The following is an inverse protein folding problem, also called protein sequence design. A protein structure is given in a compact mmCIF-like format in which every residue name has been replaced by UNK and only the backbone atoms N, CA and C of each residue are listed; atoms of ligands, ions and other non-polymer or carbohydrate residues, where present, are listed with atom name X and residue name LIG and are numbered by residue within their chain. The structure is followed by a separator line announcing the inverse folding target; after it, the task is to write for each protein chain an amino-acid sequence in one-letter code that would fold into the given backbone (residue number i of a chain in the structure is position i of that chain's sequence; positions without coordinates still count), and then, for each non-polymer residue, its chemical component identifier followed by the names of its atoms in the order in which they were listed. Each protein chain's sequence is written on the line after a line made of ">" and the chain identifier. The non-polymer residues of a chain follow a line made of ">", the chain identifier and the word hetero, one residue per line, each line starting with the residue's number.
data_IF_895158714510
#
_entry.id   IF_895158714510
#
_cell.length_a   1.000
_cell.length_b   1.000
_cell.length_c   1.000
_cell.angle_alpha   90.00
_cell.angle_beta   90.00
_cell.angle_gamma   90.00
#
_symmetry.space_group_name_H-M   'P 1'
#
loop_
_entity.id
_entity.type
_entity.pdbx_description
1 polymer ?
#
# COMPACT_ATOMS: atom_id res chain seq x y z
N UNK A 1 -6.63 1.63 -16.22
CA UNK A 1 -5.34 2.79 -16.56
C UNK A 1 -4.16 2.37 -16.98
N UNK A 2 -3.59 1.88 -16.23
CA UNK A 2 -2.39 1.30 -16.43
C UNK A 2 -2.34 0.40 -17.13
N UNK A 3 -2.57 -0.57 -16.64
CA UNK A 3 -3.07 -2.15 -17.85
C UNK A 3 -3.34 -1.29 -19.04
N UNK A 4 -4.31 -0.71 -19.26
CA UNK A 4 -4.43 -0.15 -20.66
C UNK A 4 -3.77 0.76 -21.74
N UNK A 5 -2.41 1.74 -20.37
CA UNK A 5 -1.22 2.03 -21.02
C UNK A 5 -0.55 1.15 -21.49
N UNK A 6 -0.43 -0.03 -20.87
CA UNK A 6 0.47 -1.08 -21.07
C UNK A 6 0.25 -2.01 -22.14
N UNK A 7 -1.09 -2.45 -22.51
CA UNK A 7 -1.60 -2.75 -23.85
C UNK A 7 -1.66 -1.60 -24.85
N UNK A 8 -1.53 -0.71 -24.86
CA UNK A 8 -1.87 0.86 -25.72
C UNK A 8 -3.61 0.49 -25.97
N UNK A 9 -4.11 0.36 -25.24
CA UNK A 9 -5.59 0.48 -25.37
C UNK A 9 -6.07 2.03 -24.88
N UNK A 10 -6.36 2.61 -26.32
CA UNK A 10 -6.77 4.16 -25.52
C UNK A 10 -8.28 3.91 -24.75
N UNK A 11 -7.95 4.69 -23.70
CA UNK A 11 -8.97 4.68 -22.26
C UNK A 11 -9.17 5.94 -21.63
N UNK A 12 -10.22 6.51 -21.81
CA UNK A 12 -10.66 7.27 -20.77
C UNK A 12 -11.69 6.47 -19.48
N UNK A 13 -11.28 7.48 -18.69
CA UNK A 13 -11.68 6.89 -17.20
C UNK A 13 -12.29 7.91 -16.38
N UNK A 14 -13.33 7.66 -15.62
CA UNK A 14 -13.96 8.66 -14.56
C UNK A 14 -14.57 9.61 -15.87
N UNK A 15 -15.73 9.13 -17.07
CA UNK A 15 -16.65 9.69 -17.69
C UNK A 15 -18.10 10.01 -17.43
N UNK A 16 -18.33 9.97 -15.72
CA UNK A 16 -19.48 10.23 -14.78
C UNK A 16 -20.59 9.47 -15.24
N UNK A 17 -21.42 10.55 -16.11
CA UNK A 17 -22.96 9.27 -16.79
C UNK A 17 -23.17 8.40 -17.84
N UNK A 18 -21.31 8.06 -18.21
CA UNK A 18 -21.39 7.33 -19.46
C UNK A 18 -22.35 5.75 -19.47
N UNK A 19 -22.49 5.28 -18.44
CA UNK A 19 -23.33 4.00 -18.01
C UNK A 19 -24.51 4.45 -18.12
N UNK A 20 -24.91 5.50 -18.19
CA UNK A 20 -26.48 5.93 -18.31
C UNK A 20 -26.74 6.32 -19.83
N UNK A 21 -25.98 6.99 -20.57
CA UNK A 21 -26.25 7.35 -21.98
C UNK A 21 -25.60 6.04 -22.77
N UNK A 22 -24.75 5.35 -23.11
CA UNK A 22 -24.34 4.42 -23.76
C UNK A 22 -24.90 2.98 -23.65
N UNK A 23 -25.30 2.21 -24.40
CA UNK A 23 -26.47 0.98 -24.46
C UNK A 23 -25.32 -0.10 -24.37
N UNK A 24 -25.61 -0.93 -24.39
CA UNK A 24 -24.76 -2.20 -24.46
C UNK A 24 -24.93 -2.75 -26.19
N UNK A 25 -23.82 -3.09 -26.48
CA UNK A 25 -23.46 -3.81 -28.15
C UNK A 25 -23.63 -1.96 -28.93
N UNK A 26 -24.02 -1.01 -28.24
CA UNK A 26 -24.10 0.49 -28.95
C UNK A 26 -21.99 0.84 -29.56
N UNK A 27 -21.89 0.65 -31.32
CA UNK A 27 -20.81 1.33 -31.78
C UNK A 27 -20.18 2.57 -31.44
N UNK A 28 -19.23 2.67 -31.19
CA UNK A 28 -18.81 4.30 -30.77
C UNK A 28 -17.44 4.95 -31.47
N UNK A 29 -16.89 5.63 -31.16
CA UNK A 29 -15.40 6.28 -31.64
C UNK A 29 -14.95 6.51 -30.17
N UNK A 30 -13.89 6.46 -29.97
CA UNK A 30 -13.27 6.60 -28.67
C UNK A 30 -11.61 7.82 -29.30
N UNK A 31 -12.04 9.07 -29.10
CA UNK A 31 -10.91 10.23 -29.55
C UNK A 31 -10.46 10.81 -28.31
N UNK A 32 -8.75 10.60 -28.00
CA UNK A 32 -8.30 11.11 -27.42
C UNK A 32 -7.00 12.02 -28.42
N UNK A 33 -6.67 13.57 -27.88
CA UNK A 33 -6.07 13.98 -28.06
C UNK A 33 -4.78 14.46 -27.37
N UNK A 34 -3.71 15.25 -27.64
CA UNK A 34 -2.56 15.15 -26.68
C UNK A 34 -2.71 16.09 -25.91
N UNK A 35 -3.66 17.20 -26.01
CA UNK A 35 -4.25 18.18 -25.09
C UNK A 35 -5.03 17.75 -24.63
N UNK A 36 -5.12 16.70 -24.13
CA UNK A 36 -6.44 16.35 -23.06
C UNK A 36 -7.73 16.50 -23.40
N UNK A 37 -8.19 16.28 -24.83
CA UNK A 37 -9.57 16.49 -25.39
C UNK A 37 -9.93 15.20 -25.63
N UNK A 38 -11.04 14.60 -24.93
CA UNK A 38 -11.26 13.50 -24.28
C UNK A 38 -12.71 13.41 -25.38
N UNK A 39 -13.35 13.09 -26.51
CA UNK A 39 -14.30 13.16 -26.96
C UNK A 39 -14.78 11.20 -27.36
N UNK A 40 -16.31 11.13 -26.62
CA UNK A 40 -16.69 9.49 -27.48
C UNK A 40 -17.94 10.34 -28.71
N UNK A 41 -17.72 9.47 -30.18
CA UNK A 41 -18.43 9.82 -30.70
C UNK A 41 -19.31 8.59 -30.45
N UNK A 42 -20.66 9.02 -31.28
CA UNK A 42 -21.46 8.06 -31.68
C UNK A 42 -21.86 6.87 -33.28
N UNK A 43 -21.06 6.26 -33.04
CA UNK A 43 -21.03 5.26 -34.29
C UNK A 43 -19.37 5.26 -34.51
N UNK A 44 -18.96 4.40 -35.93
CA UNK A 44 -17.65 3.99 -35.52
C UNK A 44 -17.30 5.30 -36.97
N UNK A 45 -16.41 6.29 -36.65
CA UNK A 45 -16.33 7.13 -37.40
C UNK A 45 -14.44 7.00 -38.25
N UNK A 46 -14.28 6.25 -39.55
CA UNK A 46 -14.04 5.85 -40.26
C UNK A 46 -12.20 7.10 -40.33
N UNK A 47 -12.49 8.10 -40.54
CA UNK A 47 -11.78 8.97 -40.52
C UNK A 47 -11.04 9.44 -39.69
N UNK A 48 -11.81 9.32 -38.54
CA UNK A 48 -10.33 9.41 -37.05
C UNK A 48 -9.73 7.78 -36.54
N UNK A 49 -10.24 6.41 -37.23
CA UNK A 49 -9.94 5.74 -37.73
C UNK A 49 -8.11 5.56 -38.45
N UNK A 50 -8.35 5.98 -39.39
CA UNK A 50 -7.48 6.13 -40.42
C UNK A 50 -6.04 6.97 -39.46
N UNK A 51 -6.79 8.60 -39.20
CA UNK A 51 -6.04 9.72 -38.93
C UNK A 51 -4.88 9.18 -37.57
N UNK A 52 -5.96 8.17 -36.72
CA UNK A 52 -5.20 7.18 -35.85
C UNK A 52 -3.83 6.23 -35.90
N UNK A 53 -4.04 5.78 -37.02
CA UNK A 53 -3.43 4.96 -37.89
C UNK A 53 -2.02 5.45 -38.65
N UNK A 54 -2.11 6.67 -39.20
CA UNK A 54 -1.19 7.67 -39.77
C UNK A 54 -0.64 7.82 -38.86
N UNK A 55 -1.15 8.46 -37.53
CA UNK A 55 -0.20 9.44 -36.25
C UNK A 55 0.36 8.18 -35.91
N UNK A 56 -0.01 7.58 -35.46
CA UNK A 56 0.60 5.93 -35.21
C UNK A 56 2.00 5.56 -35.60
N UNK A 57 1.74 5.54 -37.11
CA UNK A 57 2.73 5.14 -38.14
C UNK A 57 3.61 5.84 -38.15
N UNK A 58 3.44 7.39 -37.83
CA UNK A 58 4.16 8.83 -38.20
C UNK A 58 5.33 8.51 -36.40
N UNK A 59 4.68 8.03 -35.52
CA UNK A 59 5.42 8.19 -34.42
C UNK A 59 6.21 6.71 -34.07
N UNK A 60 5.98 5.74 -34.53
CA UNK A 60 6.52 4.70 -34.28
C UNK A 60 8.06 4.85 -35.86
N UNK A 61 7.79 5.69 -36.42
CA UNK A 61 9.22 6.02 -37.55
C UNK A 61 10.31 7.36 -36.67
N UNK A 62 9.70 7.72 -35.29
CA UNK A 62 10.53 8.63 -34.50
C UNK A 62 11.16 7.53 -33.80
N UNK A 63 12.88 8.29 -34.04
CA UNK A 63 13.96 7.47 -33.19
C UNK A 63 13.62 7.62 -32.09
N UNK A 64 13.17 8.76 -31.16
CA UNK A 64 13.66 8.37 -29.97
C UNK A 64 12.30 7.55 -29.35
N UNK A 65 10.79 7.26 -30.07
CA UNK A 65 9.99 6.20 -29.47
C UNK A 65 10.67 5.03 -30.09
N UNK A 66 11.25 4.73 -30.83
CA UNK A 66 11.43 3.32 -31.44
C UNK A 66 12.78 2.57 -30.15
N UNK A 67 13.38 3.69 -29.98
CA UNK A 67 14.38 3.68 -28.71
C UNK A 67 13.82 3.16 -27.55
N UNK A 68 12.68 4.11 -26.78
CA UNK A 68 12.23 3.70 -25.28
C UNK A 68 11.53 3.23 -25.31
N UNK A 69 10.60 2.74 -26.47
CA UNK A 69 9.69 1.20 -26.51
C UNK A 69 10.77 -0.04 -26.78
N UNK A 70 12.04 -0.19 -27.21
CA UNK A 70 12.77 -1.10 -26.97
C UNK A 70 13.44 -1.59 -26.20
N UNK A 71 14.19 0.07 -25.08
CA UNK A 71 14.83 0.08 -23.76
C UNK A 71 13.31 -0.53 -22.95
N UNK A 72 12.11 0.03 -22.67
CA UNK A 72 11.18 0.01 -21.82
C UNK A 72 10.49 -1.97 -21.86
N UNK A 73 10.99 -2.84 -22.76
CA UNK A 73 11.16 -3.91 -22.99
C UNK A 73 11.64 -4.92 -22.08
N UNK A 74 12.50 -4.68 -21.47
CA UNK A 74 13.54 -4.55 -20.40
C UNK A 74 13.74 -3.85 -19.09
N UNK A 75 12.99 -3.35 -18.89
CA UNK A 75 12.34 -2.28 -17.87
C UNK A 75 11.02 -2.40 -17.03
N UNK A 76 10.27 -2.63 -18.08
CA UNK A 76 8.98 -2.46 -16.93
C UNK A 76 8.23 -4.19 -16.82
N UNK A 77 8.32 -5.06 -17.81
CA UNK A 77 7.36 -6.11 -17.52
C UNK A 77 7.86 -6.90 -16.53
N UNK A 78 6.73 -7.49 -15.48
CA UNK A 78 7.09 -8.61 -14.87
C UNK A 78 7.17 -9.87 -14.76
N UNK A 79 8.01 -10.78 -14.94
CA UNK A 79 8.02 -11.94 -15.24
C UNK A 79 7.90 -13.05 -13.92
N UNK A 80 8.99 -12.46 -13.05
CA UNK A 80 9.31 -12.97 -11.79
C UNK A 80 8.01 -12.57 -10.81
N UNK A 81 6.60 -13.73 -10.60
CA UNK A 81 5.55 -13.30 -10.28
C UNK A 81 5.50 -14.17 -8.73
N UNK A 82 5.87 -15.16 -9.19
CA UNK A 82 5.72 -16.35 -8.11
C UNK A 82 7.12 -16.87 -7.75
N UNK A 83 7.37 -16.50 -6.09
CA UNK A 83 8.54 -16.26 -5.28
C UNK A 83 8.99 -18.32 -4.69
N UNK A 84 8.03 -19.13 -5.40
CA UNK A 84 7.37 -19.94 -4.84
C UNK A 84 8.39 -21.38 -6.29
N UNK A 85 8.01 -20.69 -7.45
CA UNK A 85 8.53 -21.46 -8.81
C UNK A 85 9.72 -21.64 -8.55
N UNK A 86 10.38 -22.70 -9.50
CA UNK A 86 11.81 -23.03 -9.75
C UNK A 86 12.53 -22.07 -10.78
N UNK A 87 11.65 -21.62 -11.28
CA UNK A 87 11.85 -20.34 -12.04
C UNK A 87 12.43 -19.00 -11.76
N UNK A 88 11.95 -19.13 -9.91
CA UNK A 88 12.36 -17.78 -9.60
C UNK A 88 14.11 -17.48 -8.73
N UNK A 89 14.82 -17.23 -9.98
CA UNK A 89 16.14 -17.30 -10.00
C UNK A 89 16.85 -16.27 -10.13
N UNK A 90 17.80 -15.45 -10.04
CA UNK A 90 18.52 -14.26 -10.66
C UNK A 90 18.84 -14.69 -12.45
N UNK A 91 19.10 -16.28 -12.66
CA UNK A 91 18.92 -16.69 -14.24
C UNK A 91 17.54 -16.06 -15.09
N UNK A 92 16.47 -16.45 -13.77
CA UNK A 92 14.92 -15.72 -14.72
C UNK A 92 14.93 -14.52 -14.76
N UNK A 93 15.71 -13.76 -14.23
CA UNK A 93 15.42 -12.09 -14.33
C UNK A 93 15.43 -11.45 -15.79
N UNK A 94 14.64 -11.30 -16.24
CA UNK A 94 14.90 -10.90 -17.78
C UNK A 94 14.83 -8.83 -17.88
N UNK A 95 13.92 -8.56 -16.85
CA UNK A 95 13.96 -6.69 -17.05
C UNK A 95 14.56 -6.59 -15.80
N UNK A 96 14.77 -5.39 -15.79
CA UNK A 96 14.87 -4.51 -14.52
C UNK A 96 14.03 -4.59 -13.36
N UNK A 97 12.21 -4.97 -13.64
CA UNK A 97 11.37 -5.19 -12.61
C UNK A 97 11.71 -6.67 -12.11
N UNK A 98 11.95 -7.11 -12.74
CA UNK A 98 12.56 -8.86 -12.40
C UNK A 98 13.51 -9.08 -11.13
N UNK A 99 14.51 -7.94 -11.35
CA UNK A 99 16.13 -8.02 -10.22
C UNK A 99 15.04 -7.07 -9.34
N UNK A 100 14.65 -6.00 -9.32
CA UNK A 100 13.82 -5.00 -8.22
C UNK A 100 13.17 -6.25 -7.49
N UNK A 101 12.11 -7.13 -8.11
CA UNK A 101 11.68 -7.99 -7.57
C UNK A 101 11.96 -9.72 -6.71
N UNK A 102 13.35 -9.77 -7.74
CA UNK A 102 14.20 -10.94 -6.80
C UNK A 102 14.76 -9.92 -5.34
N UNK A 103 15.75 -8.94 -5.37
CA UNK A 103 16.43 -8.77 -4.65
C UNK A 103 15.41 -8.43 -3.82
N UNK A 104 13.91 -8.10 -3.38
CA UNK A 104 13.48 -7.60 -2.64
C UNK A 104 13.19 -9.31 -1.91
N UNK A 105 12.52 -10.12 -2.30
CA UNK A 105 12.46 -11.36 -2.10
C UNK A 105 13.21 -11.87 -1.49
N UNK A 106 14.79 -11.82 -1.72
CA UNK A 106 15.84 -12.37 -1.32
C UNK A 106 16.18 -11.58 0.01
N UNK A 107 15.96 -10.04 0.33
CA UNK A 107 16.00 -9.18 1.06
C UNK A 107 15.57 -10.16 2.38
N UNK A 108 13.94 -10.27 2.42
CA UNK A 108 12.40 -10.31 2.97
C UNK A 108 13.34 -12.37 3.34
N UNK A 109 13.72 -12.80 2.21
CA UNK A 109 14.04 -14.53 2.84
C UNK A 109 15.67 -14.55 3.29
N UNK A 110 16.60 -13.71 3.50
CA UNK A 110 17.21 -13.16 4.23
C UNK A 110 16.89 -12.72 5.62
N UNK A 111 16.51 -12.11 5.83
CA UNK A 111 15.76 -11.53 7.00
C UNK A 111 15.52 -12.28 7.84
N UNK A 112 14.27 -13.18 7.11
CA UNK A 112 13.74 -14.30 8.14
C UNK A 112 14.62 -15.82 8.14
N UNK A 113 16.19 -15.77 6.99
CA UNK A 113 16.65 -16.86 7.44
C UNK A 113 18.03 -16.17 8.60
N UNK A 114 18.33 -15.11 8.04
CA UNK A 114 19.45 -14.25 9.09
C UNK A 114 18.09 -14.30 10.49
N UNK A 115 16.95 -14.15 10.51
CA UNK A 115 16.28 -14.59 12.08
C UNK A 115 16.59 -16.47 12.42
N UNK A 116 16.83 -17.00 11.64
CA UNK A 116 16.74 -18.35 11.79
C UNK A 116 18.41 -19.11 12.26
N UNK A 117 19.51 -18.07 11.64
CA UNK A 117 20.78 -18.48 11.54
C UNK A 117 21.96 -18.01 12.72
N UNK A 118 21.44 -16.30 12.91
CA UNK A 118 21.70 -15.36 13.32
C UNK A 118 21.17 -14.68 14.76
N UNK A 119 20.03 -15.25 14.94
CA UNK A 119 19.56 -14.61 16.12
C UNK A 119 19.66 -16.16 17.10
N UNK A 120 20.79 -16.42 17.64
CA UNK A 120 20.60 -17.31 19.10
C UNK A 120 18.92 -17.02 20.31
N UNK A 121 18.33 -17.47 19.95
CA UNK A 121 17.21 -17.59 20.96
C UNK A 121 15.75 -16.07 20.36
N UNK A 122 15.55 -15.79 19.32
CA UNK A 122 15.13 -14.91 18.86
C UNK A 122 13.90 -15.60 18.04
N UNK A 123 12.48 -16.03 18.64
CA UNK A 123 11.59 -16.91 17.99
C UNK A 123 10.88 -15.63 17.47
N UNK A 124 10.36 -15.64 16.36
CA UNK A 124 8.82 -14.62 16.22
C UNK A 124 7.90 -14.76 16.91
N UNK A 125 7.39 -13.75 17.51
CA UNK A 125 6.26 -13.46 18.83
C UNK A 125 5.37 -12.90 18.38
N UNK A 126 4.18 -13.34 18.49
CA UNK A 126 3.07 -13.09 18.05
C UNK A 126 2.25 -11.81 19.31
N UNK A 127 1.85 -10.73 18.75
CA UNK A 127 1.37 -9.43 19.53
C UNK A 127 -0.48 -9.92 19.96
N UNK A 128 -0.15 -10.35 21.56
CA UNK A 128 -1.56 -10.33 21.93
C UNK A 128 -2.40 -9.30 22.07
N UNK A 129 -3.33 -8.45 21.10
CA UNK A 129 -3.87 -7.04 21.51
C UNK A 129 -5.45 -7.51 21.06
N UNK A 130 -6.14 -6.62 21.98
CA UNK A 130 -7.28 -6.64 21.75
C UNK A 130 -8.20 -6.42 19.97
N UNK A 131 -7.52 -5.96 19.68
CA UNK A 131 -7.86 -6.38 17.86
C UNK A 131 -7.44 -6.98 17.06
N UNK A 132 -7.83 -7.47 16.07
CA UNK A 132 -7.49 -8.46 15.38
C UNK A 132 -6.43 -8.14 13.98
N UNK A 133 -5.51 -8.06 14.82
CA UNK A 133 -4.19 -7.37 13.55
C UNK A 133 -3.07 -8.69 13.30
N UNK A 134 -2.93 -9.45 14.55
CA UNK A 134 -2.67 -10.57 14.24
C UNK A 134 -0.54 -10.26 13.86
N UNK A 135 -0.31 -9.32 14.36
CA UNK A 135 1.72 -8.81 14.02
C UNK A 135 2.28 -9.51 14.76
N UNK A 136 3.23 -9.72 14.00
CA UNK A 136 4.95 -10.73 14.82
C UNK A 136 5.41 -10.25 14.44
N UNK A 137 6.05 -10.01 15.77
CA UNK A 137 7.22 -9.30 16.09
C UNK A 137 8.51 -10.74 15.99
N UNK A 138 9.65 -9.60 15.32
CA UNK A 138 11.12 -10.39 15.26
C UNK A 138 11.77 -9.28 16.05
N UNK A 139 11.99 -9.96 17.47
CA UNK A 139 13.12 -8.58 17.94
C UNK A 139 14.31 -8.84 17.58
N UNK A 140 15.27 -7.65 17.54
CA UNK A 140 16.65 -8.22 16.94
C UNK A 140 17.65 -6.99 17.79
N UNK A 141 16.82 -6.76 19.08
CA UNK A 141 17.81 -5.91 20.25
C UNK A 141 16.86 -5.34 21.16
N UNK A 142 16.13 -6.05 22.02
CA UNK A 142 15.62 -4.96 23.26
C UNK A 142 14.24 -4.70 22.43
N UNK A 143 13.78 -4.91 21.96
CA UNK A 143 12.12 -4.91 21.14
C UNK A 143 10.98 -5.39 22.24
N UNK A 144 11.48 -6.15 22.49
CA UNK A 144 10.41 -7.23 23.52
C UNK A 144 11.06 -7.11 25.16
N UNK A 145 10.22 -7.52 26.06
CA UNK A 145 10.96 -7.94 27.11
C UNK A 145 9.70 -9.18 27.72
N UNK A 146 10.22 -10.18 27.19
CA UNK A 146 9.87 -11.27 27.43
C UNK A 146 10.50 -12.47 28.23
N UNK A 147 10.13 -13.79 28.62
CA UNK A 147 10.82 -14.77 28.76
C UNK A 147 11.00 -15.57 27.71
N UNK A 148 12.03 -16.33 27.77
CA UNK A 148 12.91 -16.53 26.09
C UNK A 148 11.91 -17.86 25.31
N UNK A 149 10.75 -18.59 26.07
CA UNK A 149 10.06 -19.41 25.77
C UNK A 149 8.64 -19.11 25.14
N UNK A 150 8.73 -17.87 25.64
CA UNK A 150 7.19 -17.15 25.49
C UNK A 150 7.02 -16.56 24.28
N UNK A 151 5.75 -17.44 23.50
CA UNK A 151 5.70 -16.91 21.70
C UNK A 151 4.80 -15.85 21.46
N UNK A 152 4.05 -15.47 23.12
CA UNK A 152 3.22 -14.06 23.02
C UNK A 152 3.68 -13.03 23.21
N UNK A 153 3.46 -11.83 23.33
CA UNK A 153 4.04 -10.31 24.08
C UNK A 153 2.53 -9.68 23.85
N UNK A 154 2.10 -9.42 25.19
CA UNK A 154 1.20 -8.07 25.38
C UNK A 154 1.84 -6.80 25.33
N UNK A 155 0.56 -6.05 25.31
CA UNK A 155 1.40 -4.56 24.82
C UNK A 155 2.03 -3.71 25.89
N UNK A 156 2.38 -4.48 27.10
CA UNK A 156 3.33 -4.21 28.65
C UNK A 156 4.91 -4.68 28.02
N UNK A 157 4.29 -5.62 27.48
CA UNK A 157 5.53 -6.39 27.32
C UNK A 157 6.36 -5.74 25.86
N UNK A 158 6.37 -4.70 25.01
CA UNK A 158 6.37 -4.24 24.21
C UNK A 158 7.87 -2.50 24.90
N UNK A 159 9.11 -3.02 24.91
CA UNK A 159 10.30 -2.24 24.93
C UNK A 159 10.71 -1.75 23.84
N UNK A 160 10.23 -2.24 22.20
CA UNK A 160 10.71 -0.54 21.59
C UNK A 160 9.99 0.18 21.44
N UNK A 161 10.48 1.37 22.08
CA UNK A 161 10.15 2.83 21.51
C UNK A 161 9.33 3.22 20.09
N UNK A 162 9.29 2.74 19.37
CA UNK A 162 9.02 3.08 18.12
C UNK A 162 7.57 2.12 17.78
N UNK A 163 7.94 0.32 18.26
CA UNK A 163 6.67 -0.18 17.87
C UNK A 163 5.40 0.37 19.42
N UNK A 164 5.77 0.53 20.48
CA UNK A 164 4.66 0.96 21.67
C UNK A 164 4.24 2.04 21.26
N UNK A 165 4.81 2.86 20.81
CA UNK A 165 3.85 4.48 20.27
C UNK A 165 2.93 4.43 19.16
N UNK A 166 3.15 3.01 18.31
CA UNK A 166 2.03 2.66 16.70
C UNK A 166 1.13 1.87 17.43
N UNK A 167 1.89 0.98 18.38
CA UNK A 167 0.49 -0.10 18.69
C UNK A 167 -0.31 0.81 19.82
N UNK A 168 -0.02 1.68 20.36
CA UNK A 168 -0.88 2.68 21.21
C UNK A 168 -1.99 3.46 20.85
N UNK A 169 -1.38 3.93 19.63
CA UNK A 169 -1.99 4.79 18.51
C UNK A 169 -3.28 3.89 18.34
N UNK A 170 -3.00 2.38 17.32
CA UNK A 170 -3.92 1.49 16.97
C UNK A 170 -4.81 1.05 17.89
N UNK A 171 -4.60 0.70 19.33
CA UNK A 171 -5.14 0.83 20.66
C UNK A 171 -6.76 1.85 20.65
N UNK A 172 -6.27 3.72 20.07
CA UNK A 172 -6.56 4.36 20.41
C UNK A 172 -8.10 4.20 20.48
N UNK A 173 -9.09 4.56 21.96
CA UNK A 173 -10.25 3.98 21.40
C UNK A 173 -11.05 4.69 20.15
N UNK A 174 -12.24 3.94 19.60
CA UNK A 174 -12.72 4.90 18.56
C UNK A 174 -12.22 4.34 17.05
N UNK A 175 -10.50 4.85 17.07
CA UNK A 175 -10.16 4.30 15.81
C UNK A 175 -10.04 3.15 15.20
N UNK A 176 -10.53 1.59 15.99
CA UNK A 176 -10.75 0.83 15.87
C UNK A 176 -12.54 0.10 15.15
N UNK A 177 -12.77 0.70 14.58
CA UNK A 177 -14.43 0.40 14.14
C UNK A 177 -14.69 -1.19 14.02
N UNK A 178 -15.17 -2.05 14.85
CA UNK A 178 -15.39 -3.75 14.37
C UNK A 178 -16.29 -3.82 13.63
N UNK A 179 -17.67 -2.72 13.99
CA UNK A 179 -18.89 -2.94 13.45
C UNK A 179 -19.12 -3.17 11.94
N UNK A 180 -19.57 -4.26 11.41
CA UNK A 180 -19.95 -4.55 10.11
C UNK A 180 -20.50 -3.03 9.13
N UNK A 181 -19.75 -2.26 8.77
CA UNK A 181 -20.28 -1.27 7.43
C UNK A 181 -21.45 -2.48 6.69
N UNK A 182 -22.68 -1.57 6.84
CA UNK A 182 -23.38 -2.76 6.08
C UNK A 182 -23.52 -2.42 4.24
N UNK A 183 -22.53 -3.36 3.80
CA UNK A 183 -22.06 -3.35 2.42
C UNK A 183 -22.81 -4.88 2.09
N UNK A 184 -23.58 -4.94 0.93
CA UNK A 184 -24.19 -6.03 0.07
C UNK A 184 -23.85 -7.43 0.22
N UNK A 185 -23.89 -7.91 0.78
CA UNK A 185 -24.30 -9.37 1.32
C UNK A 185 -23.43 -10.35 0.42
N UNK A 186 -23.22 -10.00 -1.18
CA UNK A 186 -22.52 -10.43 -1.88
C UNK A 186 -20.90 -10.77 -2.05
N UNK A 187 -20.32 -9.36 -1.52
CA UNK A 187 -19.03 -9.25 -1.13
C UNK A 187 -18.72 -9.74 0.33
N UNK A 188 -19.23 -9.88 0.85
CA UNK A 188 -18.81 -10.38 2.53
C UNK A 188 -18.64 -12.41 2.32
N UNK A 189 -19.12 -13.04 0.92
CA UNK A 189 -18.99 -14.28 0.93
C UNK A 189 -17.55 -14.37 1.06
N UNK A 190 -17.06 -13.54 -0.39
CA UNK A 190 -15.37 -13.40 -1.05
C UNK A 190 -14.32 -13.19 -0.20
N UNK A 191 -14.75 -12.01 0.99
CA UNK A 191 -13.72 -12.07 1.92
C UNK A 191 -13.81 -13.10 3.32
N UNK A 192 -15.10 -13.92 3.79
CA UNK A 192 -14.66 -15.01 4.83
C UNK A 192 -14.02 -15.92 4.15
N UNK A 193 -14.30 -16.31 2.98
CA UNK A 193 -13.60 -17.71 1.95
C UNK A 193 -12.10 -17.25 1.87
N UNK A 194 -11.76 -16.31 1.76
CA UNK A 194 -10.26 -16.18 2.11
C UNK A 194 -9.54 -16.26 3.30
N UNK A 195 -10.24 -16.36 4.52
CA UNK A 195 -10.09 -16.78 5.70
C UNK A 195 -9.71 -18.34 5.81
N UNK A 196 -10.40 -18.72 5.32
CA UNK A 196 -9.92 -20.73 5.27
C UNK A 196 -8.59 -21.08 4.86
N UNK A 197 -7.78 -20.21 3.99
CA UNK A 197 -6.75 -21.22 3.86
C UNK A 197 -5.87 -21.13 4.66
N UNK A 198 -5.94 -20.66 5.92
CA UNK A 198 -4.93 -20.54 6.86
C UNK A 198 -4.73 -21.57 8.12
N UNK A 199 -5.34 -23.12 7.34
CA UNK A 199 -4.98 -24.43 7.96
C UNK A 199 -4.09 -24.95 7.16
N UNK A 200 -3.47 -25.26 6.10
CA UNK A 200 -2.79 -25.84 5.67
C UNK A 200 -1.32 -25.52 6.00
N UNK A 201 -0.57 -26.11 6.65
CA UNK A 201 0.92 -25.66 7.57
C UNK A 201 2.08 -25.62 6.66
N UNK A 202 1.86 -24.78 5.79
CA UNK A 202 3.06 -23.74 5.24
C UNK A 202 3.17 -22.59 6.01
N UNK A 203 3.91 -22.04 6.87
CA UNK A 203 3.94 -20.78 7.07
C UNK A 203 4.32 -19.84 5.80
N UNK A 204 3.65 -19.59 5.07
CA UNK A 204 3.58 -18.48 4.06
C UNK A 204 3.48 -16.75 5.24
N UNK A 205 5.12 -16.74 5.35
CA UNK A 205 5.02 -15.41 5.73
C UNK A 205 4.69 -13.92 4.81
N UNK A 206 4.41 -14.07 3.48
CA UNK A 206 3.96 -13.10 2.83
C UNK A 206 2.78 -12.99 2.38
N UNK A 207 1.85 -13.25 3.97
CA UNK A 207 0.22 -12.76 4.42
C UNK A 207 0.71 -11.93 6.03
N UNK A 208 1.48 -12.26 6.27
CA UNK A 208 1.43 -12.07 8.18
C UNK A 208 1.84 -10.77 8.03
N UNK A 209 1.31 -9.65 9.26
CA UNK A 209 2.12 -8.09 9.46
C UNK A 209 3.03 -8.89 10.44
N UNK A 210 4.14 -8.06 9.56
CA UNK A 210 5.48 -8.29 10.71
C UNK A 210 6.16 -7.20 10.89
N UNK A 211 6.58 -7.29 12.16
CA UNK A 211 7.51 -5.79 12.51
C UNK A 211 8.75 -6.55 13.28
N UNK A 212 9.71 -6.10 12.37
CA UNK A 212 11.16 -6.44 12.79
C UNK A 212 11.37 -5.32 13.85
N UNK A 213 11.82 -5.56 14.97
CA UNK A 213 11.79 -4.31 16.30
C UNK A 213 13.40 -4.37 16.82
N UNK A 214 13.93 -3.09 17.62
CA UNK A 214 14.50 -3.24 18.49
C UNK A 214 14.14 -2.04 19.47
N UNK A 215 15.18 -1.85 20.65
CA UNK A 215 14.86 -0.78 21.38
C UNK A 215 14.58 0.42 20.85
N UNK A 216 15.20 0.65 19.73
CA UNK A 216 14.71 2.42 19.16
C UNK A 216 14.64 2.35 17.61
N UNK A 217 14.75 0.83 17.15
CA UNK A 217 14.69 0.72 15.35
C UNK A 217 12.73 0.41 15.21
N UNK A 218 12.33 0.17 14.40
CA UNK A 218 11.26 -0.41 13.91
C UNK A 218 11.68 -0.67 12.68
N UNK A 219 11.10 -1.91 12.00
CA UNK A 219 10.16 -1.82 10.18
C UNK A 219 9.25 -2.69 10.45
N UNK A 220 7.88 -1.77 9.81
CA UNK A 220 6.69 -2.91 10.35
C UNK A 220 6.15 -2.64 8.90
N UNK A 221 5.86 -3.78 8.10
CA UNK A 221 4.70 -4.12 6.99
C UNK A 221 3.63 -4.72 7.56
N UNK A 222 2.40 -3.53 7.60
CA UNK A 222 0.70 -4.38 7.51
C UNK A 222 0.36 -4.59 6.12
N UNK A 223 -0.32 -5.84 6.13
CA UNK A 223 -1.33 -5.82 4.79
C UNK A 223 -2.95 -5.85 5.35
N UNK A 224 -3.18 -5.02 4.86
CA UNK A 224 -5.11 -5.09 5.06
C UNK A 224 -5.95 -5.05 4.06
N UNK A 225 -6.07 -6.28 4.13
CA UNK A 225 -6.79 -6.73 2.30
C UNK A 225 -6.15 -6.08 0.86
N UNK A 226 -6.21 -5.31 0.87
CA UNK A 226 -5.65 -4.32 -0.60
C UNK A 226 -4.75 -3.13 -0.18
N UNK A 227 -4.56 -2.75 1.12
CA UNK A 227 -3.65 -1.83 1.57
C UNK A 227 -2.37 -2.59 2.09
N UNK A 228 -1.49 -1.83 1.75
CA UNK A 228 -0.35 -2.36 2.50
C UNK A 228 0.23 -1.01 2.94
N UNK A 229 0.99 -0.99 4.15
CA UNK A 229 1.57 0.34 4.85
C UNK A 229 2.88 -0.43 5.68
N UNK A 230 4.04 0.36 5.19
CA UNK A 230 5.37 0.21 5.66
C UNK A 230 5.34 0.89 6.45
N UNK A 231 6.39 0.97 7.22
CA UNK A 231 6.92 2.06 8.24
C UNK A 231 8.34 1.73 8.81
N UNK A 232 9.30 2.41 8.42
CA UNK A 232 10.82 2.65 9.07
C UNK A 232 10.78 3.75 9.81
N UNK A 233 11.19 3.00 11.25
CA UNK A 233 11.43 4.27 11.86
C UNK A 233 13.30 4.00 12.69
N UNK A 234 13.73 5.44 13.28
CA UNK A 234 14.14 4.89 14.42
C UNK A 234 14.57 6.18 15.22
N UNK A 235 14.08 5.78 16.29
CA UNK A 235 14.15 6.81 17.75
C UNK A 235 14.91 7.09 18.71
N UNK A 236 15.70 7.72 19.00
CA UNK A 236 16.67 7.51 19.55
C UNK A 236 16.72 9.31 20.58
N UNK A 237 17.53 9.63 21.66
CA UNK A 237 18.00 10.48 22.55
C UNK A 237 18.21 11.61 21.34
N UNK A 238 19.11 11.09 20.04
CA UNK A 238 19.97 11.83 19.34
C UNK A 238 18.78 12.53 18.09
N UNK A 239 18.71 13.19 18.01
CA UNK A 239 17.41 13.94 16.80
C UNK A 239 18.21 13.22 15.86
N UNK A 240 19.29 13.98 15.26
CA UNK A 240 19.77 14.03 14.20
C UNK A 240 19.38 12.23 13.49
N UNK A 241 19.45 11.34 14.49
CA UNK A 241 19.21 10.00 14.09
C UNK A 241 17.86 9.86 13.70
N UNK A 242 16.45 10.50 14.39
CA UNK A 242 15.33 10.39 14.39
C UNK A 242 14.51 10.48 13.39
N UNK A 243 13.88 9.56 12.65
CA UNK A 243 13.27 9.55 11.03
C UNK A 243 12.35 8.55 11.31
N UNK A 244 10.94 9.05 10.60
CA UNK A 244 9.87 8.09 10.28
C UNK A 244 9.94 8.23 8.81
N UNK A 245 9.90 6.98 8.17
CA UNK A 245 9.65 6.75 6.29
C UNK A 245 8.28 6.16 6.53
N UNK A 246 7.59 6.10 6.15
CA UNK A 246 6.01 6.14 6.22
C UNK A 246 5.76 5.77 4.38
N UNK A 247 5.43 4.33 4.16
CA UNK A 247 4.98 4.18 2.83
C UNK A 247 3.49 3.32 2.82
N UNK A 248 2.45 4.38 2.11
CA UNK A 248 1.22 3.62 1.57
C UNK A 248 1.08 3.24 0.44
N UNK A 249 0.45 1.81 0.39
CA UNK A 249 0.38 1.10 -1.32
C UNK A 249 -0.63 0.56 -1.45
N UNK A 250 -1.88 0.99 -1.95
CA UNK A 250 -3.52 -0.09 -1.76
C UNK A 250 -4.40 0.97 -2.77
N UNK A 251 -5.31 -0.53 -2.87
CA UNK A 251 -6.23 -0.50 -3.36
C UNK A 251 -6.96 -1.55 -4.82
N UNK A 252 -7.83 -1.98 -4.78
CA UNK A 252 -8.32 -2.93 -5.80
C UNK A 252 -10.01 -2.13 -5.81
N UNK A 253 -10.06 -1.55 -5.37
CA UNK A 253 -11.42 -0.49 -5.27
C UNK A 253 -11.21 0.97 -6.85
N UNK A 254 -12.52 1.07 -6.55
CA UNK A 254 -12.91 2.12 -7.45
C UNK A 254 -11.86 3.59 -7.79
N UNK A 255 -11.60 4.01 -8.90
CA UNK A 255 -10.11 4.70 -8.75
C UNK A 255 -10.49 5.72 -7.97
N UNK A 256 -11.69 6.27 -7.90
CA UNK A 256 -12.06 7.67 -7.40
C UNK A 256 -12.06 7.67 -5.81
N UNK A 257 -12.70 6.31 -5.63
CA UNK A 257 -12.36 6.43 -4.00
C UNK A 257 -11.06 6.11 -3.38
N UNK A 258 -10.41 5.42 -4.37
CA UNK A 258 -8.87 5.65 -4.05
C UNK A 258 -7.94 6.43 -4.09
N UNK A 259 -8.39 7.14 -5.09
CA UNK A 259 -8.06 8.99 -5.06
C UNK A 259 -7.86 9.48 -3.72
N UNK A 260 -9.66 9.41 -3.27
CA UNK A 260 -9.92 10.24 -2.26
C UNK A 260 -8.99 9.95 -0.64
N UNK A 261 -8.94 8.56 -0.65
CA UNK A 261 -8.37 8.05 0.41
C UNK A 261 -6.85 8.81 0.52
N UNK A 262 -6.45 8.43 -0.65
CA UNK A 262 -4.56 8.71 -0.72
C UNK A 262 -4.86 10.03 -0.86
N UNK A 263 -5.52 11.22 -0.94
CA UNK A 263 -5.75 12.71 -0.51
C UNK A 263 -5.95 13.15 1.25
N UNK A 264 -7.04 12.39 1.71
CA UNK A 264 -6.94 12.09 3.05
C UNK A 264 -5.92 11.83 4.03
N UNK A 265 -5.30 10.54 3.52
CA UNK A 265 -3.65 10.88 4.22
C UNK A 265 -3.14 11.20 3.99
N UNK A 266 -2.84 11.52 2.67
CA UNK A 266 -1.87 13.17 2.56
C UNK A 266 -2.30 14.57 2.92
N UNK A 267 -2.97 14.63 3.66
CA UNK A 267 -3.52 16.00 3.76
C UNK A 267 -3.27 15.67 5.54
N UNK A 268 -3.85 14.65 6.03
CA UNK A 268 -3.51 14.40 7.61
C UNK A 268 -1.70 14.57 7.90
N UNK A 269 -1.11 13.62 6.93
CA UNK A 269 0.07 13.41 6.96
C UNK A 269 1.30 14.78 6.82
N UNK A 270 0.72 15.95 6.32
CA UNK A 270 1.23 17.05 6.02
C UNK A 270 0.90 18.04 7.08
N UNK A 271 -0.10 17.94 8.11
CA UNK A 271 -0.48 18.41 9.04
C UNK A 271 0.35 18.33 10.44
N UNK A 272 1.14 16.88 10.18
CA UNK A 272 1.72 16.46 11.48
C UNK A 272 3.30 16.55 10.55
N UNK A 273 3.50 17.75 9.23
CA UNK A 273 5.05 17.84 9.38
C UNK A 273 5.71 17.21 8.44
N UNK A 274 5.15 16.00 7.58
CA UNK A 274 5.94 15.21 6.76
C UNK A 274 5.84 15.65 5.63
N UNK A 275 6.95 15.26 4.82
CA UNK A 275 7.41 16.14 3.43
C UNK A 275 7.15 14.59 3.09
N UNK A 276 5.53 14.56 1.81
CA UNK A 276 5.27 13.42 1.38
C UNK A 276 5.30 13.95 -0.40
N UNK A 277 5.65 12.31 -0.94
CA UNK A 277 5.45 12.82 -2.53
C UNK A 277 4.48 11.36 -3.12
N UNK A 278 3.69 11.75 -3.99
CA UNK A 278 2.55 11.26 -4.03
C UNK A 278 2.58 10.44 -5.45
N UNK A 279 2.19 9.07 -5.87
CA UNK A 279 2.45 8.58 -7.74
C UNK A 279 1.43 7.41 -7.69
N UNK A 280 -0.10 7.63 -7.83
CA UNK A 280 -1.02 7.27 -8.43
C UNK A 280 -1.67 6.70 -7.11
N UNK A 281 -1.81 5.44 -6.61
CA UNK A 281 -1.87 4.86 -4.88
C UNK A 281 -1.10 4.75 -4.16
N UNK A 282 0.42 5.17 -4.30
CA UNK A 282 1.67 5.33 -3.80
C UNK A 282 1.64 6.58 -3.17
N UNK A 283 1.55 6.82 -1.82
CA UNK A 283 1.91 7.96 -0.28
C UNK A 283 3.24 7.26 -0.22
N UNK A 284 4.44 7.76 -0.30
CA UNK A 284 5.73 8.17 0.23
C UNK A 284 5.60 9.25 1.66
N UNK A 285 5.72 8.84 2.61
CA UNK A 285 6.19 10.10 3.21
C UNK A 285 7.37 10.33 4.54
N UNK A 286 7.91 11.02 4.51
CA UNK A 286 9.43 11.52 5.40
C UNK A 286 9.32 12.47 6.47
N UNK A 287 9.54 12.45 7.81
CA UNK A 287 9.86 13.32 8.88
C UNK A 287 11.48 12.59 9.23
N UNK A 288 11.86 13.67 9.63
CA UNK A 288 13.20 13.56 10.44
C UNK A 288 13.50 14.20 10.83
N UNK A 289 14.78 14.21 11.43
CA UNK A 289 15.40 15.50 12.97
C UNK A 289 14.43 15.91 13.79
N UNK A 290 13.85 15.13 14.88
CA UNK A 290 12.73 15.71 15.38
C UNK A 290 13.25 15.33 16.80
N UNK A 291 12.56 15.55 17.93
CA UNK A 291 13.32 15.26 19.75
C UNK A 291 12.03 13.74 19.67
N UNK A 292 12.81 13.13 20.36
CA UNK A 292 11.95 11.53 20.74
C UNK A 292 10.39 12.22 21.14
N UNK A 293 9.94 12.58 22.29
CA UNK A 293 8.95 13.13 22.68
C UNK A 293 7.97 13.33 21.61
N UNK A 294 8.61 14.38 20.90
CA UNK A 294 7.42 14.33 19.45
C UNK A 294 7.22 13.22 18.70
N UNK A 295 8.20 13.05 17.90
CA UNK A 295 8.37 11.38 17.47
C UNK A 295 7.64 10.78 17.87
N UNK A 296 7.55 10.37 19.34
CA UNK A 296 6.44 9.14 20.20
C UNK A 296 5.30 9.84 19.91
N UNK A 297 5.04 10.87 19.80
CA UNK A 297 3.63 11.32 19.75
C UNK A 297 2.74 11.51 18.46
N UNK A 298 3.99 11.60 17.52
CA UNK A 298 3.75 11.79 15.27
C UNK A 298 3.45 10.04 15.36
N UNK A 299 4.22 8.98 16.00
CA UNK A 299 4.29 7.49 15.77
C UNK A 299 2.61 7.05 16.46
N UNK A 300 2.41 7.32 17.37
CA UNK A 300 1.04 7.36 18.10
C UNK A 300 -0.31 7.74 16.96
N UNK A 301 0.14 8.93 16.78
CA UNK A 301 -0.88 9.46 15.79
C UNK A 301 -0.82 8.62 14.20
N UNK A 302 0.24 8.24 13.89
CA UNK A 302 0.62 7.63 13.02
C UNK A 302 -0.24 6.13 13.06
N UNK A 303 -0.23 5.60 14.43
CA UNK A 303 -1.42 4.03 14.38
C UNK A 303 -2.19 4.54 14.39
N UNK A 304 -2.90 5.76 15.10
CA UNK A 304 -4.45 6.05 14.52
C UNK A 304 -4.98 6.12 13.29
N UNK A 305 -4.28 6.40 12.80
CA UNK A 305 -4.15 6.83 11.49
C UNK A 305 -4.52 5.19 10.59
N UNK A 306 -3.46 4.64 10.61
CA UNK A 306 -3.52 3.34 10.23
C UNK A 306 -4.85 2.71 10.15
N UNK A 307 -5.73 2.50 11.99
CA UNK A 307 -6.40 1.69 12.18
C UNK A 307 -7.55 3.12 11.81
N UNK A 308 -7.56 3.96 11.97
CA UNK A 308 -8.86 4.85 11.12
C UNK A 308 -9.00 4.54 9.61
N UNK A 309 -7.87 4.47 8.74
CA UNK A 309 -8.07 4.12 7.27
C UNK A 309 -8.60 2.66 6.86
N UNK A 310 -8.53 2.14 7.69
CA UNK A 310 -9.24 1.16 6.94
C UNK A 310 -10.24 0.38 6.63
N UNK A 311 -10.90 1.05 6.92
CA UNK A 311 -12.80 0.99 6.68
C UNK A 311 -12.82 1.92 5.99
N UNK A 312 -12.29 3.15 5.58
CA UNK A 312 -13.10 4.31 5.05
C UNK A 312 -13.13 4.15 3.41
N UNK A 313 -12.63 3.03 2.73
CA UNK A 313 -13.17 2.92 1.46
C UNK A 313 -14.43 2.83 1.12
N UNK A 314 -15.46 2.28 1.88
CA UNK A 314 -16.55 2.62 2.01
C UNK A 314 -17.57 3.53 1.95
N UNK A 315 -16.84 4.54 2.98
CA UNK A 315 -17.66 6.03 3.55
C UNK A 315 -17.32 7.48 2.74
N UNK A 316 -15.94 7.24 1.70
CA UNK A 316 -15.40 8.11 0.98
C UNK A 316 -16.22 8.44 -0.61
N UNK A 317 -17.61 8.60 -0.74
CA UNK A 317 -18.44 9.10 -1.55
C UNK A 317 -18.29 10.61 -2.40
N UNK A 318 -17.66 11.47 -1.88
CA UNK A 318 -17.30 12.90 -2.39
C UNK A 318 -16.19 13.58 -1.45
N UNK A 319 -16.09 14.43 -2.20
CA UNK A 319 -14.73 15.15 -1.68
C UNK A 319 -14.92 16.05 -0.65
N UNK A 320 -16.09 16.34 -0.47
CA UNK A 320 -16.34 17.07 1.54
C UNK A 320 -16.05 16.00 2.19
N UNK A 321 -16.84 14.27 1.77
CA UNK A 321 -16.09 13.85 2.86
C UNK A 321 -14.42 13.52 3.33
N UNK A 322 -14.11 13.56 1.82
CA UNK A 322 -12.04 14.01 2.78
C UNK A 322 -12.43 14.75 3.58
N UNK A 323 -12.63 16.30 3.10
CA UNK A 323 -12.12 17.55 4.06
C UNK A 323 -12.87 17.19 5.63
N UNK A 324 -14.02 16.46 5.82
CA UNK A 324 -14.56 16.21 7.17
C UNK A 324 -14.20 15.26 7.68
N UNK A 325 -13.60 14.31 7.15
CA UNK A 325 -12.87 13.21 7.94
C UNK A 325 -11.30 13.03 8.00
N UNK A 326 -10.93 14.35 7.58
CA UNK A 326 -9.49 14.67 7.79
C UNK A 326 -9.57 15.81 9.10
N UNK A 327 -10.30 16.32 8.74
CA UNK A 327 -10.71 17.55 10.04
C UNK A 327 -11.21 16.51 10.94
N UNK A 328 -11.99 15.74 10.95
CA UNK A 328 -11.82 14.68 12.28
C UNK A 328 -11.24 14.30 12.70
N UNK A 329 -10.01 13.83 12.18
CA UNK A 329 -8.71 13.09 12.72
C UNK A 329 -8.02 14.02 13.14
N UNK A 330 -7.69 14.91 12.76
CA UNK A 330 -7.19 16.03 13.48
C UNK A 330 -8.16 16.50 14.89
N UNK A 331 -9.23 16.71 14.89
CA UNK A 331 -9.80 17.31 16.01
C UNK A 331 -10.02 16.03 17.14
N UNK A 332 -9.38 14.67 17.02
CA UNK A 332 -9.50 13.43 17.78
C UNK A 332 -10.70 12.77 17.58
N UNK A 333 -11.94 13.10 16.38
CA UNK A 333 -13.05 13.02 16.54
C UNK A 333 -13.23 11.66 15.40
N UNK A 334 -12.99 10.38 15.79
CA UNK A 334 -12.52 8.97 15.37
C UNK A 334 -13.88 8.29 14.69
N UNK A 335 -14.99 8.96 14.76
CA UNK A 335 -16.30 8.16 14.53
C UNK A 335 -16.74 8.69 12.96
N UNK A 336 -17.03 7.45 12.94
CA UNK A 336 -17.32 7.32 11.01
C UNK A 336 -18.59 7.67 10.71
#
# INVERSE_FOLDING_TARGET
>A
ASLCREFRIPTIVNTGNATGILKHGQEITLYIDDDGKNVIYEGIIGELLEYADLTFRRMEDIYEFRKKRYILRYISPLNLVDPMMDSFTIEGCKTMHDILRFIHEKAVTELVEGARYGLKGRHPVKLDLPIPTGIVVIDIGGGLDIKPDKRNATYEEITSIPLRAIIKGMLHPGVWHSDPIPLKVGDFFTSMMRMDDIVSGSANFSSQHIAIASKEYLNMGLRFGYHFNLIDSYCSENQRNNHIYFRFAGGATDITKRSRRIQLIADILKEYGFSIKTKGDLIIARLANIGRDEMVNILDQLGRLIAYTRQMDALLHDDSAVKRYTENFLEENYKL
#
